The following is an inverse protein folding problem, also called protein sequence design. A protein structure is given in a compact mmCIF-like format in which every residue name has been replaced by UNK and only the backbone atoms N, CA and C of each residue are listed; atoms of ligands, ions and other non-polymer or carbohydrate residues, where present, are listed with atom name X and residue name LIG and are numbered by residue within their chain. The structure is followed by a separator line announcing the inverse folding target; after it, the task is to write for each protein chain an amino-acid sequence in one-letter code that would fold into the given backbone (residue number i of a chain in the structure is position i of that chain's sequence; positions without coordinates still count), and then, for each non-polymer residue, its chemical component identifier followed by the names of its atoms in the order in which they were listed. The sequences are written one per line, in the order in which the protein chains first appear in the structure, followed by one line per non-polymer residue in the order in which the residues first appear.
data_IF_187902602313
#
_entry.id   IF_187902602313
#
_cell.length_a   1.000
_cell.length_b   1.000
_cell.length_c   1.000
_cell.angle_alpha   90.00
_cell.angle_beta   90.00
_cell.angle_gamma   90.00
#
_symmetry.space_group_name_H-M   'P 1'
#
loop_
_entity.id
_entity.type
_entity.pdbx_description
1 polymer ?
#
# COMPACT_ATOMS: atom_id res chain seq x y z
N UNK A 1 20.39 36.99 -6.73
CA UNK A 1 21.27 36.08 -8.04
C UNK A 1 22.28 35.29 -7.78
N UNK A 2 23.29 35.91 -6.45
CA UNK A 2 24.61 35.23 -5.80
C UNK A 2 24.43 33.94 -5.64
N UNK A 3 23.09 33.90 -5.42
CA UNK A 3 22.93 32.04 -4.27
C UNK A 3 23.02 30.96 -4.94
N UNK A 4 22.43 31.63 -6.08
CA UNK A 4 22.12 30.19 -7.15
C UNK A 4 23.66 29.69 -7.71
N UNK A 5 24.34 30.84 -8.37
CA UNK A 5 25.48 30.59 -8.56
C UNK A 5 26.67 30.03 -7.60
N UNK A 6 26.17 30.40 -6.24
CA UNK A 6 27.17 29.70 -5.76
C UNK A 6 26.94 28.24 -5.19
N UNK A 7 25.55 27.52 -5.62
CA UNK A 7 24.90 26.57 -5.53
C UNK A 7 25.14 25.15 -6.73
N UNK A 8 25.25 26.36 -7.84
CA UNK A 8 25.67 25.47 -8.90
C UNK A 8 27.27 25.02 -8.88
N UNK A 9 28.22 26.15 -8.45
CA UNK A 9 29.55 26.08 -8.48
C UNK A 9 29.71 24.40 -7.35
N UNK A 10 28.84 24.99 -6.26
CA UNK A 10 29.11 23.77 -5.34
C UNK A 10 28.73 22.27 -5.47
N UNK A 11 27.90 21.40 -6.35
CA UNK A 11 27.11 21.32 -7.02
C UNK A 11 28.51 20.16 -7.72
N UNK A 12 29.14 21.63 -8.94
CA UNK A 12 30.14 20.77 -9.65
C UNK A 12 31.45 20.17 -9.40
N UNK A 13 31.35 21.16 -7.83
CA UNK A 13 32.46 20.58 -7.32
C UNK A 13 32.18 19.24 -6.80
N UNK A 14 31.07 18.66 -6.07
CA UNK A 14 30.77 17.81 -5.59
C UNK A 14 30.87 16.68 -6.44
N UNK A 15 30.31 16.75 -7.53
CA UNK A 15 30.55 16.40 -8.67
C UNK A 15 32.06 15.39 -9.65
N UNK A 16 32.98 16.76 -9.63
CA UNK A 16 34.08 16.35 -10.21
C UNK A 16 34.92 15.12 -8.69
N UNK A 17 34.89 15.82 -7.50
CA UNK A 17 34.79 14.68 -6.34
C UNK A 17 34.18 13.77 -6.68
N UNK A 18 33.20 13.08 -6.65
CA UNK A 18 32.73 11.81 -6.82
C UNK A 18 33.19 11.11 -8.33
N UNK A 19 34.06 11.53 -9.48
CA UNK A 19 34.55 11.51 -10.54
C UNK A 19 35.43 10.66 -10.22
N UNK A 20 36.77 11.64 -9.26
CA UNK A 20 37.95 11.09 -8.80
C UNK A 20 37.78 9.79 -7.97
N UNK A 21 37.04 10.13 -7.49
CA UNK A 21 36.60 9.17 -5.80
C UNK A 21 35.17 8.64 -6.26
N UNK A 22 35.36 8.17 -6.89
CA UNK A 22 34.10 7.02 -7.08
C UNK A 22 33.55 6.30 -5.67
N UNK A 23 32.50 5.97 -5.21
CA UNK A 23 31.81 5.46 -3.93
C UNK A 23 32.25 4.16 -4.72
N UNK A 24 32.94 3.47 -3.98
CA UNK A 24 32.02 1.85 -3.93
C UNK A 24 30.97 1.35 -4.29
N UNK A 25 30.36 0.67 -4.63
CA UNK A 25 28.95 0.29 -4.59
C UNK A 25 29.29 -0.82 -3.17
N UNK A 26 28.45 0.14 -2.58
CA UNK A 26 28.27 -0.19 -0.90
C UNK A 26 27.49 -1.56 -0.68
N UNK A 27 28.74 -2.73 -0.21
CA UNK A 27 28.35 -4.00 -0.34
C UNK A 27 27.01 -4.39 0.26
N UNK A 28 26.13 -4.32 -1.09
CA UNK A 28 24.50 -5.02 0.01
C UNK A 28 24.47 -6.49 -0.54
N UNK A 29 24.60 -7.09 1.50
CA UNK A 29 24.49 -8.31 1.31
C UNK A 29 23.25 -8.83 1.16
N UNK A 30 22.85 -9.64 0.03
CA UNK A 30 21.27 -10.45 0.06
C UNK A 30 21.02 -10.87 1.34
N UNK A 31 19.68 -10.75 1.32
CA UNK A 31 18.84 -11.04 2.99
C UNK A 31 18.77 -12.70 2.85
N UNK A 32 18.74 -13.47 1.21
CA UNK A 32 19.24 -14.58 1.00
C UNK A 32 19.68 -14.83 0.21
N UNK A 33 20.89 -16.03 0.21
CA UNK A 33 21.34 -16.62 -0.99
C UNK A 33 20.90 -16.70 -2.53
N UNK A 34 19.77 -17.23 -2.46
CA UNK A 34 18.81 -17.30 -3.59
C UNK A 34 18.13 -16.08 -4.24
N UNK A 35 18.25 -14.53 -3.38
CA UNK A 35 17.15 -13.88 -3.87
C UNK A 35 17.91 -12.76 -4.84
N UNK A 36 17.04 -12.33 -5.79
CA UNK A 36 18.02 -11.26 -6.54
C UNK A 36 18.52 -10.22 -6.08
N UNK A 37 19.04 -9.02 -6.47
CA UNK A 37 19.62 -8.27 -5.53
C UNK A 37 18.68 -7.16 -4.72
N UNK A 38 19.09 -6.68 -3.89
CA UNK A 38 18.47 -6.01 -2.91
C UNK A 38 17.91 -4.72 -3.59
N UNK A 39 16.80 -4.17 -4.15
CA UNK A 39 16.41 -3.33 -4.95
C UNK A 39 15.80 -2.14 -3.42
N UNK A 40 16.27 -1.30 -3.19
CA UNK A 40 15.70 -0.18 -2.49
C UNK A 40 15.65 1.22 -3.13
N UNK A 41 15.00 1.68 -3.63
CA UNK A 41 15.10 2.73 -4.53
C UNK A 41 14.20 3.98 -4.07
N UNK A 42 14.14 4.99 -3.63
CA UNK A 42 13.47 6.48 -3.28
C UNK A 42 13.24 7.45 -4.28
N UNK A 43 11.66 7.61 -4.28
CA UNK A 43 11.44 8.49 -5.60
C UNK A 43 10.41 9.92 -5.46
N UNK A 44 10.68 10.91 -5.22
CA UNK A 44 9.78 12.10 -5.01
C UNK A 44 8.30 11.95 -5.56
N UNK A 45 8.19 11.48 -6.55
CA UNK A 45 7.02 11.47 -7.12
C UNK A 45 6.38 9.79 -7.50
N UNK A 46 5.09 9.81 -7.20
CA UNK A 46 4.38 8.50 -7.52
C UNK A 46 4.55 7.80 -8.89
N UNK A 47 4.17 8.07 -10.09
CA UNK A 47 4.26 8.19 -10.86
C UNK A 47 6.04 7.73 -11.98
N UNK A 48 7.22 7.98 -11.21
CA UNK A 48 8.45 7.87 -11.16
C UNK A 48 8.40 6.73 -10.57
N UNK A 49 8.18 6.26 -9.31
CA UNK A 49 8.32 4.68 -8.89
C UNK A 49 7.67 4.26 -9.84
N UNK A 50 6.24 3.98 -9.91
CA UNK A 50 5.37 2.83 -10.72
C UNK A 50 6.50 2.85 -12.50
N UNK A 51 6.56 3.48 -12.90
CA UNK A 51 7.44 3.50 -14.27
C UNK A 51 8.82 2.99 -13.97
N UNK A 52 9.06 2.80 -12.80
CA UNK A 52 10.93 1.89 -12.58
C UNK A 52 10.75 0.44 -11.92
N UNK A 53 8.89 0.87 -11.33
CA UNK A 53 8.91 -0.32 -10.86
C UNK A 53 8.20 -1.35 -12.29
N UNK A 54 7.38 -1.42 -13.02
CA UNK A 54 7.41 -1.79 -14.39
C UNK A 54 8.60 -1.91 -15.18
N UNK A 55 9.95 -0.96 -15.07
CA UNK A 55 11.04 -1.36 -16.00
C UNK A 55 12.29 -2.26 -15.30
N UNK A 56 11.15 -3.22 -13.93
CA UNK A 56 12.52 -3.99 -13.25
C UNK A 56 11.84 -5.49 -13.44
N UNK A 57 12.89 -6.38 -13.77
CA UNK A 57 12.55 -7.48 -14.17
C UNK A 57 12.37 -8.14 -12.61
N UNK A 58 12.68 -7.94 -11.38
CA UNK A 58 12.55 -8.30 -10.22
C UNK A 58 11.15 -8.18 -9.90
N UNK A 59 10.75 -9.19 -9.35
CA UNK A 59 9.24 -8.71 -8.52
C UNK A 59 9.10 -7.66 -7.58
N UNK A 60 9.40 -6.28 -8.18
CA UNK A 60 9.20 -5.45 -6.62
C UNK A 60 7.61 -4.67 -7.03
N UNK A 61 7.70 -3.79 -5.97
CA UNK A 61 6.65 -3.43 -5.46
C UNK A 61 6.83 -1.27 -5.05
N UNK A 62 5.84 -0.88 -5.42
CA UNK A 62 5.66 0.30 -4.77
C UNK A 62 4.70 1.06 -3.59
N UNK A 63 5.43 1.38 -2.55
CA UNK A 63 5.14 2.09 -1.54
C UNK A 63 4.97 3.40 -1.34
N UNK A 64 4.39 3.82 -0.37
CA UNK A 64 4.21 5.49 -0.20
C UNK A 64 4.41 5.57 0.82
N UNK A 65 5.57 6.33 2.03
CA UNK A 65 6.06 6.78 2.78
C UNK A 65 5.39 8.12 3.25
N UNK A 66 4.81 8.41 4.68
CA UNK A 66 5.03 9.40 4.79
C UNK A 66 5.37 9.79 6.10
N UNK A 67 6.30 10.79 6.46
CA UNK A 67 6.79 11.17 7.76
C UNK A 67 5.98 11.76 9.15
N UNK A 68 6.17 11.22 10.28
CA UNK A 68 5.21 12.15 11.37
C UNK A 68 5.42 12.84 11.49
N UNK A 69 6.39 13.69 11.17
CA UNK A 69 6.93 15.00 11.89
C UNK A 69 6.52 16.42 10.42
N UNK A 70 6.12 15.78 8.86
CA UNK A 70 6.04 16.80 7.76
C UNK A 70 4.59 17.52 8.22
N UNK A 71 4.79 18.32 7.08
CA UNK A 71 3.22 18.39 6.64
C UNK A 71 2.61 17.45 6.34
N UNK A 72 1.27 17.10 6.53
CA UNK A 72 0.17 16.05 6.38
C UNK A 72 0.10 15.90 4.96
N UNK A 73 0.17 15.03 4.11
CA UNK A 73 0.57 14.57 2.82
C UNK A 73 1.31 14.33 1.89
N UNK A 74 2.45 14.68 2.61
CA UNK A 74 3.65 14.86 1.72
C UNK A 74 4.44 13.54 1.95
N UNK A 75 4.63 12.48 0.46
CA UNK A 75 5.00 11.07 0.83
C UNK A 75 6.03 11.02 -0.21
N UNK A 76 7.05 10.30 0.14
CA UNK A 76 7.99 9.84 -0.55
C UNK A 76 7.77 8.24 -1.23
N UNK A 77 8.04 7.94 -2.49
CA UNK A 77 7.61 6.64 -2.83
C UNK A 77 8.65 5.83 -2.73
N UNK A 78 9.21 4.53 -2.50
CA UNK A 78 10.02 3.68 -2.53
C UNK A 78 9.88 2.02 -3.14
N UNK A 79 10.86 2.27 -4.12
CA UNK A 79 10.12 0.81 -4.73
C UNK A 79 11.29 -0.30 -4.13
N UNK A 80 11.26 -1.47 -3.97
CA UNK A 80 11.31 -2.82 -3.07
C UNK A 80 10.64 -3.73 -3.31
N UNK A 81 10.80 -5.16 -2.66
CA UNK A 81 9.73 -6.68 -2.44
C UNK A 81 9.61 -6.41 -1.36
N UNK A 82 8.77 -7.38 -1.50
CA UNK A 82 8.01 -8.07 -0.23
C UNK A 82 8.75 -7.79 1.18
N UNK A 83 10.00 -9.05 0.69
CA UNK A 83 10.52 -9.58 1.84
C UNK A 83 11.47 -8.54 2.24
N UNK A 84 12.27 -7.64 1.67
CA UNK A 84 13.18 -6.55 1.79
C UNK A 84 12.30 -5.67 2.95
N UNK A 85 11.39 -4.80 2.32
CA UNK A 85 10.25 -4.42 3.07
C UNK A 85 9.93 -4.94 4.66
N UNK A 86 9.44 -5.87 4.56
CA UNK A 86 9.28 -6.41 5.52
C UNK A 86 10.75 -6.56 7.12
N UNK A 87 11.92 -7.17 5.77
CA UNK A 87 12.94 -7.50 7.12
C UNK A 87 13.24 -5.41 7.24
N UNK A 88 13.06 -5.14 6.94
CA UNK A 88 13.78 -3.25 7.61
C UNK A 88 12.32 -2.78 8.83
N UNK A 89 11.42 -3.04 7.64
CA UNK A 89 10.08 -2.40 8.44
C UNK A 89 10.08 -3.04 10.18
N UNK A 90 10.38 -4.14 10.04
CA UNK A 90 10.08 -5.17 11.24
C UNK A 90 11.18 -4.89 12.50
N UNK A 91 12.52 -4.62 11.58
CA UNK A 91 13.67 -4.00 12.86
C UNK A 91 13.60 -2.77 12.82
N UNK A 92 13.26 -1.65 12.31
CA UNK A 92 13.05 -0.67 12.63
C UNK A 92 11.88 -0.14 13.76
N UNK A 93 12.06 0.90 14.66
CA UNK A 93 11.17 1.55 14.78
C UNK A 93 10.85 2.41 13.85
N UNK A 94 10.10 2.32 12.73
CA UNK A 94 9.71 2.53 11.97
C UNK A 94 9.40 4.38 11.78
N UNK A 95 9.76 5.25 12.27
CA UNK A 95 9.10 6.74 12.16
C UNK A 95 8.02 7.04 10.81
N UNK A 96 8.05 6.28 9.80
CA UNK A 96 7.32 6.10 8.78
C UNK A 96 6.20 5.51 8.65
N UNK A 97 4.82 6.24 8.35
CA UNK A 97 3.90 5.20 8.11
C UNK A 97 4.17 5.01 6.33
N UNK A 98 3.91 3.78 6.61
CA UNK A 98 3.72 2.87 4.87
C UNK A 98 2.56 2.74 4.87
N UNK A 99 2.36 2.95 3.38
CA UNK A 99 1.15 2.86 2.64
C UNK A 99 1.58 2.03 1.31
N UNK A 100 0.67 0.47 1.17
CA UNK A 100 0.64 0.15 -0.82
C UNK A 100 0.10 1.15 -1.50
N UNK A 101 0.64 0.96 -2.61
CA UNK A 101 0.08 1.59 -3.44
C UNK A 101 -0.18 0.65 -4.65
N UNK A 102 -1.34 0.52 -4.76
CA UNK A 102 -2.30 -0.59 -5.61
C UNK A 102 -1.98 0.16 -7.38
N UNK A 103 -1.37 -0.59 -8.33
CA UNK A 103 -1.01 0.32 -9.34
C UNK A 103 -2.17 0.12 -10.06
N UNK A 104 -2.46 0.84 -11.30
CA UNK A 104 -3.38 0.77 -12.08
C UNK A 104 -3.74 -0.38 -12.63
N UNK A 105 -4.63 -1.01 -13.00
CA UNK A 105 -4.65 -1.99 -14.08
C UNK A 105 -3.70 -3.26 -13.37
N UNK A 106 -3.41 -3.28 -12.56
CA UNK A 106 -2.58 -4.44 -11.56
C UNK A 106 -3.92 -5.15 -10.87
N UNK A 107 -3.47 -6.80 -11.30
CA UNK A 107 -4.65 -7.80 -10.60
C UNK A 107 -4.82 -7.40 -8.73
N UNK A 108 -6.04 -7.20 -8.30
CA UNK A 108 -5.36 -6.90 -7.01
C UNK A 108 -6.58 -8.34 -5.97
N UNK A 109 -6.87 -8.45 -5.07
CA UNK A 109 -7.41 -8.95 -3.98
C UNK A 109 -9.15 -7.96 -4.00
N UNK A 110 -9.63 -8.58 -3.44
CA UNK A 110 -11.16 -7.43 -2.77
C UNK A 110 -10.94 -6.88 -1.35
N UNK A 111 -10.74 -5.84 -1.34
CA UNK A 111 -10.39 -5.08 -0.42
C UNK A 111 -11.70 -3.97 0.28
N UNK A 112 -12.15 -3.89 1.58
CA UNK A 112 -12.50 -2.79 1.89
C UNK A 112 -12.35 -2.20 2.61
N UNK A 113 -12.41 -0.95 3.46
CA UNK A 113 -12.20 -0.02 4.29
C UNK A 113 -13.30 0.74 5.05
N UNK A 114 -13.35 0.24 6.42
CA UNK A 114 -14.96 0.46 6.86
C UNK A 114 -14.61 1.37 7.61
N UNK A 115 -15.78 2.40 8.06
CA UNK A 115 -15.44 3.51 9.21
C UNK A 115 -16.26 4.31 9.60
N UNK A 116 -16.66 4.72 10.50
CA UNK A 116 -17.36 5.92 11.38
C UNK A 116 -17.39 5.94 12.36
N UNK A 117 -17.82 7.35 12.87
CA UNK A 117 -17.63 8.01 14.04
C UNK A 117 -18.31 7.53 15.10
N UNK A 118 -18.09 6.99 16.63
CA UNK A 118 -18.59 6.35 17.17
C UNK A 118 -19.35 7.19 17.86
N UNK A 119 -18.95 8.53 18.50
CA UNK A 119 -20.00 9.25 19.38
C UNK A 119 -21.19 9.22 18.76
N UNK A 120 -20.86 9.43 17.40
CA UNK A 120 -22.15 9.82 15.95
C UNK A 120 -23.05 8.84 16.23
N UNK A 121 -22.71 7.58 16.36
CA UNK A 121 -23.09 5.90 16.33
C UNK A 121 -23.35 5.40 17.16
N UNK A 122 -23.53 6.00 18.76
CA UNK A 122 -23.76 5.53 20.01
C UNK A 122 -24.49 3.62 19.97
N UNK A 123 -25.21 3.44 18.93
CA UNK A 123 -25.84 2.29 19.04
C UNK A 123 -25.22 0.89 18.03
N UNK A 124 -24.08 1.50 17.20
CA UNK A 124 -23.34 0.95 16.34
C UNK A 124 -22.33 -0.42 17.03
N UNK A 125 -23.33 -2.02 16.71
CA UNK A 125 -22.18 -2.74 17.14
C UNK A 125 -21.53 -3.25 15.88
N UNK A 126 -20.27 -2.51 15.49
CA UNK A 126 -19.43 -2.34 14.50
C UNK A 126 -18.79 -3.87 14.17
N UNK A 127 -18.38 -4.61 15.60
CA UNK A 127 -18.10 -6.09 15.29
C UNK A 127 -19.05 -7.02 14.33
N UNK A 128 -20.37 -6.71 15.10
CA UNK A 128 -21.87 -7.37 14.57
C UNK A 128 -22.04 -7.17 13.19
N UNK A 129 -21.79 -5.64 12.63
CA UNK A 129 -21.87 -5.21 11.51
C UNK A 129 -20.79 -5.48 10.39
N UNK A 130 -19.71 -5.93 10.73
CA UNK A 130 -18.33 -6.30 10.30
C UNK A 130 -18.48 -7.94 9.87
N UNK A 131 -19.48 -8.84 10.70
CA UNK A 131 -19.52 -10.13 10.45
C UNK A 131 -20.51 -9.91 9.27
N UNK A 132 -21.67 -9.57 9.65
CA UNK A 132 -22.92 -9.53 8.77
C UNK A 132 -22.46 -8.72 7.15
N UNK A 133 -21.81 -7.64 7.40
CA UNK A 133 -21.34 -7.53 6.04
C UNK A 133 -20.12 -8.64 5.11
N UNK A 134 -19.47 -8.90 5.96
CA UNK A 134 -18.48 -10.44 5.67
C UNK A 134 -19.57 -11.41 5.00
N UNK A 135 -20.73 -11.59 6.09
CA UNK A 135 -21.67 -12.91 4.85
C UNK A 135 -21.52 -12.26 4.21
N UNK A 136 -22.41 -11.41 3.67
CA UNK A 136 -23.58 -10.53 2.85
C UNK A 136 -22.53 -10.49 1.37
N UNK A 137 -20.99 -10.83 1.48
CA UNK A 137 -20.52 -9.87 0.64
C UNK A 137 -20.21 -11.78 0.17
N UNK A 138 -19.50 -12.50 1.13
CA UNK A 138 -19.38 -14.00 0.36
C UNK A 138 -20.83 -14.69 -0.19
N UNK A 139 -21.74 -14.15 0.27
CA UNK A 139 -22.95 -14.74 -0.42
C UNK A 139 -23.08 -14.56 -1.47
N UNK A 140 -22.80 -12.82 -1.95
CA UNK A 140 -22.99 -12.17 -3.36
C UNK A 140 -21.63 -12.54 -4.48
N UNK A 141 -20.66 -13.28 -3.66
CA UNK A 141 -19.27 -13.86 -4.67
C UNK A 141 -20.26 -14.92 -4.74
N UNK A 142 -20.70 -16.33 -4.18
CA UNK A 142 -21.22 -17.15 -4.50
C UNK A 142 -22.39 -16.86 -5.66
N UNK A 143 -23.45 -16.11 -5.71
CA UNK A 143 -24.49 -15.53 -6.35
C UNK A 143 -23.82 -15.28 -7.67
N UNK A 144 -22.74 -14.26 -7.78
CA UNK A 144 -22.52 -13.81 -8.76
C UNK A 144 -21.35 -14.05 -9.82
N UNK A 145 -20.72 -14.97 -8.72
CA UNK A 145 -19.59 -15.46 -9.28
C UNK A 145 -19.39 -16.90 -9.22
N UNK A 146 -19.92 -17.78 -8.79
CA UNK A 146 -19.57 -18.93 -7.75
C UNK A 146 -18.40 -19.31 -7.06
N UNK A 147 -18.06 -18.21 -6.50
CA UNK A 147 -17.21 -17.91 -5.64
C UNK A 147 -17.20 -18.32 -4.30
N UNK A 148 -17.22 -19.31 -3.84
CA UNK A 148 -17.16 -19.88 -2.14
C UNK A 148 -15.82 -19.36 -1.21
N UNK A 149 -16.54 -18.45 -0.12
CA UNK A 149 -15.71 -18.02 0.91
C UNK A 149 -16.07 -18.09 2.39
N UNK A 150 -15.66 -17.83 2.79
CA UNK A 150 -15.81 -17.46 4.56
C UNK A 150 -15.36 -16.17 5.14
N UNK A 151 -15.43 -16.09 6.41
CA UNK A 151 -14.55 -15.40 7.18
C UNK A 151 -13.57 -15.75 7.64
N UNK A 152 -13.39 -16.81 7.33
CA UNK A 152 -11.71 -17.15 7.35
C UNK A 152 -10.88 -16.87 6.28
N UNK A 153 -11.37 -16.65 5.01
CA UNK A 153 -10.93 -16.13 3.68
C UNK A 153 -10.84 -14.68 4.02
N UNK A 154 -10.70 -14.00 4.71
CA UNK A 154 -10.88 -12.77 5.34
C UNK A 154 -9.98 -12.20 6.58
N UNK A 155 -8.59 -11.48 6.05
CA UNK A 155 -7.87 -11.04 6.73
C UNK A 155 -8.81 -9.31 7.57
N UNK A 156 -8.85 -9.77 8.64
CA UNK A 156 -9.39 -8.79 9.55
C UNK A 156 -8.71 -7.66 10.12
N UNK A 157 -8.32 -5.84 9.37
CA UNK A 157 -7.30 -5.57 10.35
C UNK A 157 -7.85 -4.67 11.30
N UNK A 158 -7.68 -4.19 12.33
CA UNK A 158 -8.48 -3.15 13.20
C UNK A 158 -7.83 -2.09 13.33
N UNK A 159 -8.13 -0.73 13.09
CA UNK A 159 -7.39 0.61 13.43
C UNK A 159 -8.18 1.21 14.30
N UNK A 160 -9.26 1.18 14.59
CA UNK A 160 -10.30 1.71 15.53
C UNK A 160 -9.70 2.35 16.72
N UNK A 161 -9.88 3.87 17.10
CA UNK A 161 -9.42 4.39 18.23
C UNK A 161 -10.76 4.95 19.04
N UNK A 162 -11.11 5.43 20.34
CA UNK A 162 -11.93 5.83 20.86
C UNK A 162 -13.02 6.71 19.94
N UNK A 163 -12.44 7.70 19.59
CA UNK A 163 -13.35 8.76 18.38
C UNK A 163 -14.02 7.78 16.95
N UNK A 164 -12.94 7.13 16.81
CA UNK A 164 -13.43 6.34 14.96
C UNK A 164 -13.57 4.94 15.23
N UNK A 165 -14.62 4.21 14.77
CA UNK A 165 -14.59 3.05 14.37
C UNK A 165 -13.60 2.64 12.72
N UNK A 166 -12.61 1.85 12.50
CA UNK A 166 -11.80 1.93 11.53
C UNK A 166 -11.44 0.33 11.34
N UNK A 167 -11.70 -0.68 9.88
CA UNK A 167 -11.27 -1.82 10.14
C UNK A 167 -10.99 -1.42 8.31
N UNK A 168 -9.91 -2.70 7.99
CA UNK A 168 -9.39 -3.00 6.66
C UNK A 168 -10.03 -4.77 6.59
N UNK A 169 -10.73 -4.95 5.62
CA UNK A 169 -10.58 -6.44 5.23
C UNK A 169 -9.97 -6.54 3.76
N UNK A 170 -9.31 -7.55 3.99
CA UNK A 170 -8.16 -8.49 2.68
C UNK A 170 -9.08 -9.32 2.35
N UNK A 171 -9.75 -9.65 1.06
CA UNK A 171 -10.54 -11.34 1.03
C UNK A 171 -9.21 -11.65 -0.08
N UNK A 172 -9.03 -13.24 0.74
CA UNK A 172 -8.02 -14.07 -0.01
C UNK A 172 -8.58 -15.04 -0.09
N UNK A 173 -9.29 -15.02 -1.75
CA UNK A 173 -9.96 -16.15 -2.17
C UNK A 173 -9.00 -16.62 -2.87
N UNK A 174 -9.49 -18.83 -2.98
CA UNK A 174 -8.34 -19.14 -3.54
C UNK A 174 -8.87 -19.45 -5.02
N UNK A 175 -7.84 -19.15 -5.36
CA UNK A 175 -7.82 -19.22 -7.19
C UNK A 175 -8.42 -17.45 -8.12
N UNK A 176 -9.15 -17.05 -7.28
CA UNK A 176 -9.13 -16.06 -7.79
C UNK A 176 -9.16 -14.47 -6.92
N UNK A 177 -9.42 -13.50 -8.31
CA UNK A 177 -8.81 -12.42 -8.46
C UNK A 177 -9.34 -11.03 -9.06
N UNK A 178 -9.65 -10.22 -8.47
CA UNK A 178 -10.44 -8.81 -9.92
C UNK A 178 -8.96 -8.24 -10.18
N UNK A 179 -9.64 -8.02 -11.95
CA UNK A 179 -8.64 -7.57 -12.59
C UNK A 179 -8.31 -6.45 -12.49
N UNK A 180 -8.53 -5.53 -11.44
CA UNK A 180 -8.08 -4.22 -11.00
C UNK A 180 -9.15 -3.68 -10.15
N UNK A 181 -8.69 -2.87 -8.98
CA UNK A 181 -9.68 -2.40 -8.34
C UNK A 181 -10.70 -1.47 -9.21
N UNK A 182 -10.86 -0.94 -10.63
CA UNK A 182 -11.61 -0.59 -10.92
C UNK A 182 -12.79 -1.43 -11.14
N UNK A 183 -12.37 -2.82 -11.51
CA UNK A 183 -13.50 -3.74 -11.61
C UNK A 183 -13.94 -4.21 -10.02
N UNK A 184 -13.73 -3.79 -9.49
CA UNK A 184 -14.14 -3.88 -8.01
C UNK A 184 -15.37 -2.80 -7.76
N UNK A 185 -16.18 -2.84 -9.04
CA UNK A 185 -17.58 -1.82 -8.88
C UNK A 185 -18.71 -3.01 -8.89
N UNK A 186 -18.19 -3.88 -8.92
CA UNK A 186 -18.51 -5.52 -8.06
C UNK A 186 -19.29 -5.09 -6.70
N UNK A 187 -18.79 -3.96 -5.81
CA UNK A 187 -18.93 -3.39 -4.24
C UNK A 187 -20.54 -2.23 -4.44
N UNK A 188 -20.62 -1.81 -6.17
CA UNK A 188 -21.34 -0.45 -5.96
C UNK A 188 -22.44 -1.36 -6.36
N UNK A 189 -22.44 -2.63 -7.33
CA UNK A 189 -23.54 -3.47 -7.83
C UNK A 189 -24.51 -3.92 -6.31
N UNK A 190 -23.72 -4.41 -5.67
CA UNK A 190 -24.18 -5.19 -4.64
C UNK A 190 -24.56 -4.36 -3.95
N UNK A 191 -23.97 -3.27 -3.49
CA UNK A 191 -24.87 -1.86 -2.29
C UNK A 191 -25.97 -1.39 -3.33
N UNK A 192 -26.12 -1.41 -4.39
CA UNK A 192 -27.16 -0.56 -4.82
C UNK A 192 -28.52 -0.50 -4.24
N UNK A 193 -29.15 -2.22 -3.82
CA UNK A 193 -30.30 -2.11 -3.03
C UNK A 193 -30.34 -1.80 -2.08
N UNK A 194 -29.22 -1.43 -1.15
CA UNK A 194 -29.35 -0.80 0.25
C UNK A 194 -29.26 0.52 0.24
N UNK A 195 -28.44 1.62 -1.17
CA UNK A 195 -28.08 2.71 -1.50
C UNK A 195 -29.59 3.60 -1.62
N UNK A 196 -30.76 2.37 -2.54
CA UNK A 196 -31.86 2.79 -2.74
C UNK A 196 -32.76 2.95 -1.48
N UNK A 197 -32.49 2.20 -0.61
CA UNK A 197 -33.65 2.09 0.39
C UNK A 197 -33.14 3.13 1.95
N UNK A 198 -31.80 4.49 1.26
CA UNK A 198 -31.42 5.13 2.55
C UNK A 198 -31.83 6.51 1.76
#
# INVERSE_FOLDING_TARGET
MSKWGDRLKKVEQLAHSFQLNPLTTRYKPRLWPCQPSSIWKLFPRQSLAISFAQSCKEAVHVFALEKEKTSPGQRIYLVTSYSELWHYYTYTESLMHCYEVIPEGAVCKLYFDLEFHKPSNKGSDGKNMVSLFIQYVCDKLLEVYGIECSAKNVLNLDSSTDDKFSRHLIFSLQNAAFKDNIHVRFIHAILQPVLNKA
#
